data_IF_031816365444
#
_entry.id   IF_031816365444
#
_cell.length_a   1.000
_cell.length_b   1.000
_cell.length_c   1.000
_cell.angle_alpha   90.00
_cell.angle_beta   90.00
_cell.angle_gamma   90.00
#
_symmetry.space_group_name_H-M   'P 1'
#
loop_
_entity.id
_entity.type
_entity.pdbx_description
1 polymer ?
#
# COMPACT_ATOMS: atom_id res chain seq x y z
N UNK A 1 -17.62 -13.09 -2.35
CA UNK A 1 -15.69 -13.99 -2.84
C UNK A 1 -15.08 -12.92 -1.77
N UNK A 2 -13.82 -13.60 -2.02
CA UNK A 2 -12.69 -12.99 -0.94
C UNK A 2 -11.67 -12.40 -2.02
N UNK A 3 -11.28 -11.14 -2.43
CA UNK A 3 -10.26 -10.39 -3.50
C UNK A 3 -8.95 -9.86 -2.54
N UNK A 4 -7.86 -9.56 -3.45
CA UNK A 4 -6.77 -8.84 -2.98
C UNK A 4 -6.30 -7.82 -3.67
N UNK A 5 -7.71 -7.12 -4.46
CA UNK A 5 -7.45 -5.86 -5.12
C UNK A 5 -8.22 -4.82 -4.41
N UNK A 6 -8.27 -3.48 -4.26
CA UNK A 6 -9.06 -2.29 -4.14
C UNK A 6 -9.18 -1.39 -4.91
N UNK A 7 -10.29 -1.29 -5.08
CA UNK A 7 -10.55 -0.12 -6.21
C UNK A 7 -10.64 1.43 -5.39
N UNK A 8 -9.85 1.95 -5.32
CA UNK A 8 -9.44 3.06 -4.45
C UNK A 8 -9.89 4.54 -5.66
N UNK A 9 -10.43 5.41 -5.30
CA UNK A 9 -10.33 6.71 -5.81
C UNK A 9 -9.59 7.57 -4.97
N UNK A 10 -9.29 8.37 -5.17
CA UNK A 10 -7.76 9.03 -5.11
C UNK A 10 -8.02 10.21 -5.46
N UNK A 11 -7.82 11.22 -5.09
CA UNK A 11 -7.84 12.83 -5.88
C UNK A 11 -8.86 13.03 -7.16
N UNK A 12 -10.23 12.11 -6.65
CA UNK A 12 -10.97 11.93 -8.07
C UNK A 12 -10.83 10.99 -9.33
N UNK A 13 -9.60 10.02 -9.30
CA UNK A 13 -9.20 9.38 -10.16
C UNK A 13 -9.54 7.69 -9.59
N UNK A 14 -9.91 6.86 -10.11
CA UNK A 14 -9.92 5.30 -10.01
C UNK A 14 -8.51 4.74 -9.85
N UNK A 15 -8.28 3.73 -9.08
CA UNK A 15 -7.11 3.48 -9.07
C UNK A 15 -7.23 1.41 -8.22
N UNK A 16 -6.34 0.90 -8.95
CA UNK A 16 -6.47 -0.27 -8.48
C UNK A 16 -5.33 -0.96 -7.78
N UNK A 17 -5.29 -1.14 -6.53
CA UNK A 17 -3.98 -1.34 -5.58
C UNK A 17 -4.43 -2.82 -5.74
N UNK A 18 -3.25 -3.19 -5.57
CA UNK A 18 -2.63 -5.24 -5.77
C UNK A 18 -1.46 -5.17 -5.35
N UNK A 19 -1.35 -6.09 -4.13
CA UNK A 19 0.08 -6.98 -3.68
C UNK A 19 -0.36 -8.08 -3.92
N UNK A 20 0.69 -8.56 -5.29
CA UNK A 20 0.46 -10.03 -5.64
C UNK A 20 1.20 -10.54 -4.66
N UNK A 21 0.93 -12.10 -3.98
CA UNK A 21 1.31 -13.08 -2.81
C UNK A 21 2.85 -13.30 -3.71
N UNK A 22 3.11 -13.16 -4.56
CA UNK A 22 4.44 -13.44 -5.80
C UNK A 22 5.80 -12.09 -5.45
N UNK A 23 4.72 -11.31 -4.66
CA UNK A 23 5.63 -9.92 -4.68
C UNK A 23 5.84 -9.59 -3.37
N UNK A 24 5.28 -10.34 -2.21
CA UNK A 24 5.37 -10.19 -0.89
C UNK A 24 6.68 -10.07 -0.31
N UNK A 25 7.77 -10.91 -0.18
CA UNK A 25 9.00 -10.77 -0.16
C UNK A 25 9.53 -9.20 -0.80
N UNK A 26 9.16 -9.01 -1.59
CA UNK A 26 9.62 -8.07 -1.77
C UNK A 26 9.31 -6.74 -1.41
N UNK A 27 8.34 -6.67 -1.07
CA UNK A 27 7.37 -6.04 -0.18
C UNK A 27 8.10 -5.90 1.29
N UNK A 28 8.33 -6.65 2.00
CA UNK A 28 8.66 -7.37 3.39
C UNK A 28 10.22 -6.43 3.68
N UNK A 29 11.45 -6.33 2.11
CA UNK A 29 12.17 -5.99 2.07
C UNK A 29 12.54 -4.52 2.04
N UNK A 30 11.74 -4.28 1.09
CA UNK A 30 10.91 -2.48 1.26
C UNK A 30 10.72 -1.70 2.02
N UNK A 31 9.85 -2.84 3.47
CA UNK A 31 9.54 -2.18 4.75
C UNK A 31 10.45 -2.45 5.53
N UNK A 32 11.69 -3.28 5.34
CA UNK A 32 12.12 -3.54 6.70
C UNK A 32 12.00 -4.75 7.65
N UNK A 33 10.62 -5.22 7.56
CA UNK A 33 10.24 -5.93 8.05
C UNK A 33 9.42 -6.75 7.15
N UNK A 34 8.44 -7.64 8.18
CA UNK A 34 7.29 -8.56 7.67
C UNK A 34 6.30 -7.86 7.38
N UNK A 35 5.35 -8.22 6.18
CA UNK A 35 3.84 -7.40 5.97
C UNK A 35 3.10 -7.18 7.18
N UNK A 36 3.03 -8.60 7.46
CA UNK A 36 1.94 -8.89 8.66
C UNK A 36 2.60 -8.28 9.80
N UNK A 37 3.64 -7.62 9.92
CA UNK A 37 4.49 -6.59 11.66
C UNK A 37 4.17 -5.13 11.18
N UNK A 38 4.02 -4.90 9.64
CA UNK A 38 3.61 -4.08 9.70
C UNK A 38 1.72 -3.50 9.59
N UNK A 39 1.26 -4.51 8.91
CA UNK A 39 -0.09 -4.41 9.16
C UNK A 39 -0.37 -3.97 10.83
N UNK A 40 0.34 -4.46 11.63
CA UNK A 40 0.13 -4.30 13.23
C UNK A 40 0.72 -3.11 13.57
N UNK A 41 1.59 -2.44 12.82
CA UNK A 41 1.84 -1.01 13.22
C UNK A 41 0.87 -0.12 13.17
N UNK A 42 0.39 -0.19 11.53
CA UNK A 42 -1.11 0.38 10.97
C UNK A 42 -2.11 -0.06 11.71
N UNK A 43 -1.97 -1.17 12.29
CA UNK A 43 -3.50 -0.89 13.56
C UNK A 43 -3.47 -0.68 14.57
N UNK A 44 -1.89 -0.45 15.20
CA UNK A 44 -1.62 0.11 16.24
C UNK A 44 -1.31 1.45 16.20
N UNK A 45 -1.67 2.10 15.11
CA UNK A 45 -1.33 3.50 15.11
C UNK A 45 0.17 4.10 14.99
N UNK A 46 1.22 3.22 15.18
CA UNK A 46 2.62 3.59 15.40
C UNK A 46 3.53 3.46 13.86
N UNK A 47 2.88 3.99 12.70
CA UNK A 47 3.27 4.03 11.36
C UNK A 47 3.81 5.21 11.24
N UNK A 48 5.00 5.31 9.98
CA UNK A 48 5.64 6.83 9.50
C UNK A 48 4.40 7.45 8.60
N UNK A 49 4.13 8.37 7.97
CA UNK A 49 3.94 8.82 6.41
C UNK A 49 4.65 7.97 5.24
N UNK A 50 6.07 7.99 5.14
CA UNK A 50 6.65 6.90 4.75
C UNK A 50 5.94 5.74 4.56
N UNK A 51 5.79 4.84 5.29
CA UNK A 51 5.59 3.78 5.23
C UNK A 51 4.07 3.88 4.48
N UNK A 52 3.31 4.54 5.06
CA UNK A 52 1.73 4.96 3.81
C UNK A 52 2.31 5.19 2.32
N UNK A 53 3.21 6.44 2.08
CA UNK A 53 3.06 6.31 1.00
C UNK A 53 4.12 4.80 0.10
N UNK A 54 4.89 4.43 0.98
CA UNK A 54 5.68 3.32 0.31
C UNK A 54 4.60 1.65 0.30
N UNK A 55 3.87 1.24 0.90
CA UNK A 55 2.62 0.10 0.97
C UNK A 55 1.60 0.70 -0.41
N UNK A 56 1.38 2.16 -0.29
CA UNK A 56 0.14 2.16 -1.40
C UNK A 56 1.34 2.57 -2.50
N UNK A 57 2.02 3.05 -2.77
CA UNK A 57 3.24 3.07 -4.07
C UNK A 57 3.14 1.58 -4.73
N UNK A 58 3.93 0.64 -3.36
CA UNK A 58 3.88 -0.42 -3.98
C UNK A 58 2.33 -1.29 -4.46
N UNK A 59 1.31 -1.18 -3.82
CA UNK A 59 0.15 -1.68 -4.33
C UNK A 59 -0.27 -1.19 -5.60
N UNK A 60 0.20 0.16 -5.89
CA UNK A 60 -0.15 0.92 -7.49
C UNK A 60 0.39 0.31 -8.95
N UNK A 61 1.75 0.51 -8.47
CA UNK A 61 3.11 0.01 -9.61
C UNK A 61 3.30 -1.44 -9.46
N UNK A 62 3.82 -2.34 -8.26
CA UNK A 62 3.96 -3.84 -7.97
C UNK A 62 5.46 -2.89 -7.55
N UNK A 63 6.12 -4.55 -7.54
CA UNK A 63 7.73 -4.07 -7.96
C UNK A 63 8.25 -3.94 -9.07
N UNK A 64 9.19 -2.68 -9.07
CA UNK A 64 9.94 -2.49 -10.03
C UNK A 64 10.78 -3.53 -10.94
N UNK A 65 11.50 -3.15 -11.76
CA UNK A 65 12.35 -4.46 -12.66
C UNK A 65 13.53 -4.57 -12.18
N UNK A 66 14.00 -3.61 -11.59
CA UNK A 66 14.92 -4.31 -10.57
C UNK A 66 14.98 -5.30 -9.71
N UNK A 67 14.14 -4.76 -8.56
CA UNK A 67 13.56 -5.08 -7.29
C UNK A 67 13.20 -7.21 -7.91
N UNK A 68 12.53 -7.45 -8.93
CA UNK A 68 12.63 -8.77 -9.20
C UNK A 68 13.62 -9.46 -9.84
N UNK A 69 14.65 -8.76 -10.07
CA UNK A 69 15.67 -9.34 -10.47
C UNK A 69 16.39 -9.08 -9.32
N UNK A 70 16.90 -8.77 -8.78
CA UNK A 70 17.34 -9.20 -7.31
C UNK A 70 16.51 -10.22 -5.95
N UNK A 71 15.16 -10.18 -6.25
CA UNK A 71 14.50 -11.16 -5.95
C UNK A 71 14.62 -12.64 -6.70
N UNK A 72 15.14 -12.89 -7.87
CA UNK A 72 15.27 -13.74 -8.92
C UNK A 72 16.79 -14.38 -8.63
N UNK A 73 17.40 -13.37 -8.09
CA UNK A 73 18.96 -14.10 -7.56
C UNK A 73 19.00 -14.47 -6.42
N UNK A 74 18.30 -14.06 -5.58
CA UNK A 74 18.74 -14.43 -4.59
C UNK A 74 19.52 -13.56 -3.16
N UNK A 75 20.01 -12.66 -3.99
CA UNK A 75 20.55 -11.34 -3.71
C UNK A 75 19.73 -10.51 -2.58
N UNK A 76 20.66 -10.39 -1.31
CA UNK A 76 20.11 -9.22 -0.43
C UNK A 76 19.58 -7.81 -1.06
N UNK A 77 18.21 -7.83 -0.90
CA UNK A 77 17.64 -6.63 -1.30
C UNK A 77 18.54 -5.48 -0.55
N UNK A 78 19.19 -4.62 -1.15
CA UNK A 78 19.63 -3.27 -0.73
C UNK A 78 18.28 -2.86 0.45
N UNK A 79 18.48 -3.07 1.66
CA UNK A 79 18.18 -2.76 3.05
C UNK A 79 18.51 -1.39 2.99
N UNK A 80 17.15 -0.20 2.49
CA UNK A 80 17.54 0.78 2.86
C UNK A 80 17.32 1.96 1.88
N UNK A 81 17.18 1.49 0.62
CA UNK A 81 17.15 2.26 -0.60
C UNK A 81 15.35 2.56 -0.66
N UNK A 82 14.75 3.47 0.03
CA UNK A 82 13.52 3.70 0.01
C UNK A 82 12.91 3.93 -1.21
N UNK A 83 12.03 3.01 -1.77
CA UNK A 83 10.98 3.14 -3.34
C UNK A 83 10.85 4.28 -3.62
N UNK A 84 11.01 4.96 -4.81
CA UNK A 84 10.43 6.55 -5.13
C UNK A 84 8.75 6.39 -4.31
N UNK A 85 8.57 6.86 -3.71
CA UNK A 85 7.22 7.26 -3.83
C UNK A 85 6.29 7.62 -4.84
N UNK A 86 5.55 7.22 -5.06
CA UNK A 86 4.09 7.53 -6.90
C UNK A 86 4.08 8.46 -6.58
N UNK A 87 4.50 9.60 -7.57
CA UNK A 87 3.63 11.23 -7.68
C UNK A 87 2.00 10.99 -7.12
N UNK A 88 1.82 10.51 -7.85
CA UNK A 88 0.18 10.63 -7.11
C UNK A 88 -0.12 10.16 -6.24
N UNK A 89 0.42 9.33 -5.33
CA UNK A 89 0.08 9.26 -3.81
C UNK A 89 1.08 10.51 -2.98
N UNK A 90 2.17 10.42 -3.25
CA UNK A 90 2.64 11.88 -2.40
C UNK A 90 1.65 12.51 -2.65
N UNK A 91 1.24 13.55 -3.92
CA UNK A 91 0.42 14.88 -4.29
C UNK A 91 -0.93 14.11 -3.19
N UNK A 92 -1.39 13.02 -2.64
CA UNK A 92 -2.96 13.22 -2.45
C UNK A 92 -2.38 12.84 -1.12
N UNK A 93 -1.85 12.45 -0.12
CA UNK A 93 -1.21 12.42 1.30
C UNK A 93 -0.58 13.90 1.50
N UNK A 94 0.10 14.71 0.46
CA UNK A 94 0.13 15.68 0.85
C UNK A 94 -0.61 16.88 1.02
N UNK A 95 -2.36 16.42 0.23
CA UNK A 95 -3.31 17.59 0.45
C UNK A 95 -4.10 16.52 1.27
N UNK A 96 -4.31 15.85 1.63
CA UNK A 96 -5.38 15.36 2.62
C UNK A 96 -4.67 14.60 3.82
N UNK A 97 -3.55 14.67 3.91
CA UNK A 97 -2.78 14.36 5.20
C UNK A 97 -2.38 12.68 5.17
N UNK A 98 -1.22 12.57 6.04
CA UNK A 98 -1.05 11.13 5.87
C UNK A 98 -2.03 10.20 6.65
N UNK A 99 -2.66 10.93 7.31
CA UNK A 99 -3.85 9.96 8.53
C UNK A 99 -5.15 9.00 7.49
N UNK A 100 -5.54 10.18 6.65
CA UNK A 100 -6.69 9.67 5.43
C UNK A 100 -6.08 7.86 4.82
N UNK A 101 -4.91 8.47 4.86
CA UNK A 101 -4.83 7.15 3.66
C UNK A 101 -3.90 6.07 4.58
N UNK A 102 -4.13 6.29 5.49
CA UNK A 102 -3.08 4.94 6.63
C UNK A 102 -4.26 3.80 6.68
N UNK A 103 -5.37 4.22 6.71
CA UNK A 103 -6.65 3.30 6.95
C UNK A 103 -6.54 2.87 5.20
N UNK A 104 -6.47 3.11 4.10
CA UNK A 104 -6.48 2.18 2.73
C UNK A 104 -4.97 1.59 2.68
N UNK A 105 -4.06 1.63 3.68
CA UNK A 105 -2.66 0.99 3.63
C UNK A 105 -3.04 -0.39 4.39
N UNK A 106 -3.53 -0.26 5.27
CA UNK A 106 -4.02 -1.13 6.22
C UNK A 106 -4.75 -2.31 5.86
N UNK A 107 -5.77 -2.02 4.92
CA UNK A 107 -6.75 -2.17 4.37
C UNK A 107 -6.11 -3.79 2.95
N UNK A 108 -4.94 -2.76 2.45
CA UNK A 108 -4.28 -2.77 1.47
C UNK A 108 -3.18 -4.20 1.51
N UNK A 109 -2.63 -3.57 3.03
CA UNK A 109 -1.56 -4.90 3.70
C UNK A 109 -2.57 -6.49 4.06
N UNK A 110 -4.18 -6.28 4.13
CA UNK A 110 -5.09 -6.69 4.86
C UNK A 110 -5.44 -7.70 3.43
N UNK A 111 -5.69 -7.19 2.77
CA UNK A 111 -6.39 -7.59 1.35
C UNK A 111 -5.06 -8.18 0.62
N UNK A 112 -4.00 -8.29 0.75
CA UNK A 112 -2.74 -8.96 0.48
C UNK A 112 -2.83 -10.02 1.01
N UNK A 113 -2.55 -10.21 2.73
CA UNK A 113 -1.97 -11.29 3.37
C UNK A 113 -2.98 -12.21 3.86
N UNK A 114 -4.48 -12.03 3.90
CA UNK A 114 -5.85 -12.26 3.70
C UNK A 114 -6.75 -12.74 3.01
N UNK A 115 -6.60 -11.69 1.80
CA UNK A 115 -7.83 -11.45 1.20
C UNK A 115 -8.69 -10.65 2.00
N UNK A 116 -9.91 -9.71 1.24
CA UNK A 116 -10.86 -9.09 1.86
C UNK A 116 -12.05 -9.31 1.30
N UNK A 117 -13.59 -9.39 1.70
CA UNK A 117 -14.83 -9.32 0.92
C UNK A 117 -14.80 -8.24 -0.49
N UNK A 118 -15.10 -8.69 -1.24
CA UNK A 118 -15.47 -7.44 -2.48
C UNK A 118 -16.30 -6.64 -2.04
N UNK A 119 -17.32 -6.27 -0.88
CA UNK A 119 -17.82 -5.51 -0.48
C UNK A 119 -17.07 -4.13 0.57
N UNK A 120 -15.68 -5.13 1.30
CA UNK A 120 -15.02 -4.01 2.07
C UNK A 120 -14.10 -3.75 0.39
N UNK A 121 -13.44 -4.07 -0.91
CA UNK A 121 -12.94 -3.62 -1.55
C UNK A 121 -13.17 -2.50 -2.02
N UNK A 122 -13.36 -1.53 -1.90
CA UNK A 122 -13.91 0.07 -2.32
C UNK A 122 -13.24 0.97 -1.41
N UNK A 123 -12.63 1.91 -1.82
CA UNK A 123 -12.14 3.29 -0.60
C UNK A 123 -12.22 4.66 -1.63
N UNK A 124 -12.28 5.46 -0.89
CA UNK A 124 -12.24 7.23 -1.34
C UNK A 124 -12.03 7.75 -0.47
N UNK A 125 -11.12 8.72 -1.30
CA UNK A 125 -9.98 9.97 -0.22
C UNK A 125 -11.39 11.28 -0.92
N UNK A 126 -12.71 11.24 -1.36
CA UNK A 126 -13.56 11.97 -1.07
C UNK A 126 -14.12 12.23 0.13
N UNK A 127 -14.21 13.78 1.13
CA UNK A 127 -15.29 13.46 2.19
C UNK A 127 -16.20 13.45 1.74
N UNK A 128 -17.12 12.36 2.35
CA UNK A 128 -18.25 12.20 1.97
C UNK A 128 -19.32 13.57 2.52
N UNK A 129 -19.52 14.50 1.59
CA UNK A 129 -20.24 16.18 1.81
C UNK A 129 -21.45 15.45 3.10
N UNK A 130 -21.52 15.68 4.12
CA UNK A 130 -22.36 14.91 5.06
C UNK A 130 -22.89 17.09 4.98
N UNK A 131 -23.79 16.51 4.21
CA UNK A 131 -25.29 17.36 4.07
C UNK A 131 -25.28 18.49 5.15
N UNK A 132 -24.77 19.42 4.86
CA UNK A 132 -25.33 20.27 5.76
C UNK A 132 -26.87 21.03 5.44
#
# INVERSE_FOLDING_TARGET
>A
MLVNSISATINGREHRLTVRRDSLAILDAALGGSTYAVLKKFEAGTWSTADVELVLSFALHGPTPMERIIAKLGAPQPTGDRRATAPEIAAAIGKNGPGTYADLAALTLSAALFGISESDAVWTDEVADAAA
#
